data_IF_987636330131
#
_entry.id   IF_987636330131
#
_cell.length_a   1.000
_cell.length_b   1.000
_cell.length_c   1.000
_cell.angle_alpha   90.00
_cell.angle_beta   90.00
_cell.angle_gamma   90.00
#
_symmetry.space_group_name_H-M   'P 1'
#
loop_
_entity.id
_entity.type
_entity.pdbx_description
1 polymer ?
#
# COMPACT_ATOMS: atom_id res chain seq x y z
N UNK A 1 -12.05 -15.65 -7.87
CA UNK A 1 -13.32 -15.30 -8.12
C UNK A 1 -13.21 -14.93 -9.57
N UNK A 2 -12.56 -14.56 -9.79
CA UNK A 2 -12.85 -14.28 -11.75
C UNK A 2 -12.49 -15.89 -11.98
N UNK A 3 -11.50 -16.48 -12.06
CA UNK A 3 -10.83 -17.63 -12.41
C UNK A 3 -12.36 -18.63 -12.15
N UNK A 4 -13.09 -18.47 -11.32
CA UNK A 4 -14.00 -19.24 -10.80
C UNK A 4 -15.03 -18.58 -11.77
N UNK A 5 -15.11 -17.81 -12.36
CA UNK A 5 -16.50 -17.07 -13.35
C UNK A 5 -16.03 -17.62 -14.75
N UNK A 6 -15.00 -17.51 -15.05
CA UNK A 6 -14.25 -18.43 -16.04
C UNK A 6 -14.52 -19.73 -16.43
N UNK A 7 -14.54 -20.22 -15.98
CA UNK A 7 -14.21 -21.96 -15.61
C UNK A 7 -16.22 -21.97 -15.73
N UNK A 8 -16.84 -21.43 -15.26
CA UNK A 8 -18.04 -21.59 -15.30
C UNK A 8 -19.22 -21.51 -16.45
N UNK A 9 -18.06 -20.16 -17.03
CA UNK A 9 -18.49 -19.47 -18.51
C UNK A 9 -18.36 -20.67 -19.45
N UNK A 10 -17.48 -21.26 -19.80
CA UNK A 10 -17.26 -22.20 -20.64
C UNK A 10 -18.55 -23.05 -20.54
N UNK A 11 -18.68 -23.47 -19.55
CA UNK A 11 -19.99 -24.76 -18.78
C UNK A 11 -21.14 -24.16 -18.66
N UNK A 12 -21.81 -23.06 -18.92
CA UNK A 12 -22.98 -21.83 -19.21
C UNK A 12 -23.23 -21.97 -20.62
N UNK A 13 -21.99 -21.45 -21.47
CA UNK A 13 -21.72 -22.02 -22.97
C UNK A 13 -22.30 -22.93 -23.58
N UNK A 14 -22.58 -24.13 -23.03
CA UNK A 14 -23.28 -25.21 -23.24
C UNK A 14 -24.59 -25.80 -23.26
N UNK A 15 -25.31 -24.48 -22.44
CA UNK A 15 -26.85 -24.75 -22.50
C UNK A 15 -27.38 -23.99 -22.88
N UNK A 16 -27.79 -24.18 -23.81
CA UNK A 16 -28.50 -23.00 -24.93
C UNK A 16 -29.58 -22.00 -23.97
N UNK A 17 -30.46 -22.07 -23.28
CA UNK A 17 -31.42 -21.39 -22.46
C UNK A 17 -30.92 -20.18 -21.87
N UNK A 18 -29.48 -20.25 -21.34
CA UNK A 18 -28.64 -19.36 -20.72
C UNK A 18 -27.51 -18.58 -21.04
N UNK A 19 -27.11 -19.20 -22.87
CA UNK A 19 -26.03 -18.45 -23.29
C UNK A 19 -25.86 -17.04 -23.57
N UNK A 20 -27.14 -16.77 -23.88
CA UNK A 20 -27.01 -15.48 -24.17
C UNK A 20 -27.41 -14.37 -22.63
N UNK A 21 -26.88 -15.11 -21.23
CA UNK A 21 -27.03 -13.85 -20.15
C UNK A 21 -25.63 -13.89 -19.49
N UNK A 22 -24.66 -14.46 -20.42
CA UNK A 22 -23.54 -14.06 -20.11
C UNK A 22 -22.31 -12.97 -20.66
N UNK A 23 -21.81 -12.56 -20.20
CA UNK A 23 -21.26 -11.89 -21.59
C UNK A 23 -20.54 -12.38 -22.81
N UNK A 24 -20.35 -11.64 -23.61
CA UNK A 24 -19.75 -12.46 -25.06
C UNK A 24 -18.88 -11.25 -25.76
N UNK A 25 -18.25 -11.77 -26.33
CA UNK A 25 -17.21 -11.30 -27.77
C UNK A 25 -16.07 -10.28 -26.99
N UNK A 26 -16.13 -8.74 -26.92
CA UNK A 26 -15.73 -7.64 -26.32
C UNK A 26 -15.70 -7.93 -24.44
N UNK A 27 -17.05 -7.79 -24.37
CA UNK A 27 -17.13 -8.16 -22.80
C UNK A 27 -16.53 -9.43 -22.39
N UNK A 28 -16.40 -10.52 -22.34
CA UNK A 28 -15.94 -11.82 -22.38
C UNK A 28 -13.83 -11.53 -22.12
N UNK A 29 -13.44 -10.61 -23.63
CA UNK A 29 -11.99 -10.80 -23.58
C UNK A 29 -11.71 -9.83 -22.70
N UNK A 30 -12.31 -8.36 -22.23
CA UNK A 30 -12.04 -7.52 -21.36
C UNK A 30 -12.07 -8.66 -19.90
N UNK A 31 -12.80 -9.67 -19.36
CA UNK A 31 -12.69 -10.07 -18.25
C UNK A 31 -11.51 -11.06 -18.30
N UNK A 32 -10.96 -12.02 -19.47
CA UNK A 32 -10.18 -12.29 -19.66
C UNK A 32 -8.90 -11.73 -19.42
N UNK A 33 -8.67 -10.00 -19.75
CA UNK A 33 -7.47 -9.34 -19.71
C UNK A 33 -7.64 -8.98 -18.24
N UNK A 34 -8.05 -8.59 -17.87
CA UNK A 34 -8.51 -8.26 -16.35
C UNK A 34 -8.30 -9.53 -15.49
N UNK A 35 -8.07 -10.77 -15.82
CA UNK A 35 -8.09 -11.50 -15.03
C UNK A 35 -6.33 -12.12 -15.02
N UNK A 36 -5.80 -11.45 -16.18
CA UNK A 36 -3.96 -11.87 -16.21
C UNK A 36 -3.38 -10.74 -15.61
N UNK A 37 -4.37 -9.13 -15.54
CA UNK A 37 -4.15 -8.65 -14.32
C UNK A 37 -3.81 -8.97 -13.29
N UNK A 38 -4.86 -9.59 -12.75
CA UNK A 38 -5.42 -9.86 -11.35
C UNK A 38 -4.33 -10.70 -11.01
N UNK A 39 -3.69 -11.43 -11.50
CA UNK A 39 -2.62 -12.65 -11.23
C UNK A 39 -1.17 -11.62 -11.50
N UNK A 40 -0.57 -10.56 -11.20
CA UNK A 40 0.23 -10.14 -10.67
C UNK A 40 0.19 -9.46 -9.69
N UNK A 41 -1.32 -9.44 -9.46
CA UNK A 41 -1.43 -8.39 -7.66
C UNK A 41 -0.91 -9.16 -6.53
N UNK A 42 -0.54 -10.70 -6.23
CA UNK A 42 -0.04 -11.81 -5.33
C UNK A 42 0.84 -11.33 -4.77
N UNK A 43 2.21 -11.20 -6.48
CA UNK A 43 3.23 -10.72 -6.32
C UNK A 43 3.46 -9.20 -5.54
N UNK A 44 2.76 -8.42 -5.96
CA UNK A 44 2.78 -6.77 -5.55
C UNK A 44 1.87 -7.16 -4.12
N UNK A 45 1.20 -7.58 -3.49
CA UNK A 45 1.09 -7.54 -2.22
C UNK A 45 1.99 -8.16 -1.21
N UNK A 46 2.43 -9.57 -1.65
CA UNK A 46 3.73 -10.30 -1.39
C UNK A 46 4.93 -8.92 -0.83
N UNK A 47 4.93 -8.42 -2.04
CA UNK A 47 6.33 -7.57 -2.11
C UNK A 47 5.99 -6.28 -0.76
N UNK A 48 4.96 -6.14 -0.76
CA UNK A 48 3.49 -4.97 0.20
C UNK A 48 3.98 -5.50 1.54
N UNK A 49 3.61 -6.66 1.58
CA UNK A 49 3.86 -7.44 3.09
C UNK A 49 5.40 -7.47 3.70
N UNK A 50 6.40 -7.88 2.82
CA UNK A 50 7.85 -8.17 3.05
C UNK A 50 8.40 -7.20 3.63
N UNK A 51 8.05 -5.64 2.53
CA UNK A 51 8.66 -4.48 2.78
C UNK A 51 8.17 -3.78 4.00
N UNK A 52 8.31 -4.35 5.51
CA UNK A 52 8.26 -4.27 6.64
C UNK A 52 7.10 -3.18 7.43
N UNK A 53 5.94 -3.68 6.94
CA UNK A 53 4.31 -3.17 7.98
C UNK A 53 4.38 -4.37 8.40
N UNK A 54 5.36 -4.86 9.49
CA UNK A 54 5.41 -5.24 10.82
C UNK A 54 4.03 -4.54 11.70
N UNK A 55 2.74 -5.94 12.17
CA UNK A 55 1.76 -5.62 12.97
C UNK A 55 2.17 -4.42 14.33
N UNK A 56 3.59 -5.37 14.72
CA UNK A 56 4.07 -4.45 15.27
C UNK A 56 4.38 -2.85 15.51
N UNK A 57 4.38 -2.47 14.74
CA UNK A 57 4.19 -0.68 14.77
C UNK A 57 3.16 -0.17 14.70
N UNK A 58 1.75 -0.91 14.81
CA UNK A 58 1.03 -0.44 15.34
C UNK A 58 0.72 -0.49 17.15
N UNK A 59 1.70 0.04 17.62
CA UNK A 59 1.51 0.46 19.17
C UNK A 59 -0.27 1.55 18.91
N UNK A 60 -0.55 1.02 19.06
CA UNK A 60 -2.23 1.42 19.63
C UNK A 60 -2.45 2.70 20.74
N UNK A 61 -1.49 2.63 21.80
CA UNK A 61 -1.20 2.91 22.94
C UNK A 61 0.19 4.09 22.85
N UNK A 62 0.19 4.73 21.55
CA UNK A 62 1.63 5.54 21.28
C UNK A 62 1.26 6.62 21.53
N UNK A 63 1.56 7.30 23.64
CA UNK A 63 1.06 8.33 24.39
C UNK A 63 1.72 9.28 23.72
N UNK A 64 2.83 9.10 22.28
CA UNK A 64 3.23 10.08 21.87
C UNK A 64 2.21 10.83 20.73
N UNK A 65 0.97 10.29 19.98
CA UNK A 65 0.12 11.20 19.47
C UNK A 65 -1.16 11.32 19.98
N UNK A 66 -1.19 11.41 21.32
CA UNK A 66 -2.31 11.54 22.26
C UNK A 66 -1.51 12.78 23.07
N UNK A 67 -0.30 13.22 22.91
CA UNK A 67 0.53 14.53 23.66
C UNK A 67 -0.52 15.66 23.76
N UNK A 68 -1.18 16.36 24.23
CA UNK A 68 -1.30 17.62 23.76
C UNK A 68 -0.30 18.76 23.45
N UNK A 69 0.47 18.60 23.96
CA UNK A 69 2.00 19.77 23.62
C UNK A 69 2.39 19.12 21.61
N UNK A 70 2.89 18.38 21.99
CA UNK A 70 2.78 17.61 20.67
C UNK A 70 1.70 17.94 19.67
N UNK A 71 0.45 17.74 19.68
CA UNK A 71 -0.07 17.79 18.71
C UNK A 71 -0.26 20.03 18.22
N UNK A 72 -0.16 20.64 19.72
CA UNK A 72 -0.56 22.29 19.57
C UNK A 72 0.96 22.29 18.65
N UNK A 73 2.12 21.60 18.97
CA UNK A 73 3.74 21.99 17.97
C UNK A 73 3.11 21.72 16.70
N UNK A 74 2.93 20.34 16.96
CA UNK A 74 2.74 20.22 14.85
C UNK A 74 1.91 21.25 14.01
N UNK A 75 0.46 21.85 14.74
CA UNK A 75 -0.58 22.82 14.44
C UNK A 75 1.06 24.25 13.56
N UNK A 76 1.31 24.19 15.04
CA UNK A 76 2.38 25.63 14.83
C UNK A 76 3.23 25.32 13.82
N UNK A 77 4.33 24.65 13.71
CA UNK A 77 5.26 24.07 12.69
C UNK A 77 4.43 24.29 11.31
N UNK A 78 3.07 23.59 11.34
CA UNK A 78 2.70 23.88 9.98
C UNK A 78 2.29 24.84 9.05
N UNK A 79 1.59 25.80 10.57
CA UNK A 79 1.01 27.55 10.03
C UNK A 79 2.47 28.35 10.34
N UNK A 80 3.68 27.68 10.74
CA UNK A 80 4.50 29.14 10.80
C UNK A 80 4.32 29.40 11.96
N UNK A 81 3.59 29.23 13.10
CA UNK A 81 3.66 29.94 14.75
C UNK A 81 4.78 29.74 15.42
N UNK A 82 4.90 30.72 16.46
CA UNK A 82 6.00 30.67 17.29
C UNK A 82 5.80 29.38 18.41
N UNK A 83 7.15 28.43 18.41
CA UNK A 83 7.31 27.18 19.10
C UNK A 83 7.64 27.10 20.64
N UNK A 84 7.26 26.63 21.91
CA UNK A 84 7.74 26.97 23.18
C UNK A 84 8.74 26.30 22.75
N UNK A 85 9.72 26.39 24.26
CA UNK A 85 10.96 25.26 24.69
C UNK A 85 10.39 23.76 24.90
N UNK A 86 8.83 24.11 25.34
CA UNK A 86 8.47 22.70 25.74
C UNK A 86 7.93 22.20 24.60
N UNK A 87 7.44 22.51 23.59
CA UNK A 87 6.70 22.31 22.11
C UNK A 87 8.30 21.66 21.30
N UNK A 88 8.88 22.63 21.27
CA UNK A 88 10.09 22.30 21.01
C UNK A 88 11.10 21.02 20.89
N UNK A 89 11.25 20.56 22.07
CA UNK A 89 11.41 19.12 23.12
C UNK A 89 10.60 18.12 22.71
N UNK A 90 9.49 18.32 22.39
CA UNK A 90 8.33 17.32 21.66
C UNK A 90 8.62 17.08 20.46
N UNK A 91 8.50 17.93 19.04
CA UNK A 91 8.88 17.58 18.08
C UNK A 91 10.16 17.20 18.04
N UNK A 92 11.22 16.97 18.69
CA UNK A 92 12.77 17.25 17.94
C UNK A 92 12.84 15.79 17.96
N UNK A 93 12.25 14.51 18.12
CA UNK A 93 12.56 13.15 17.72
C UNK A 93 12.38 12.82 16.29
N UNK A 94 11.02 13.80 15.76
CA UNK A 94 10.36 13.75 14.35
C UNK A 94 11.47 14.83 13.62
N UNK A 95 12.23 15.49 13.71
CA UNK A 95 13.24 16.11 13.00
C UNK A 95 13.85 15.24 12.07
N UNK A 96 13.60 15.00 10.73
CA UNK A 96 14.06 14.60 9.87
C UNK A 96 15.25 15.41 9.51
N UNK A 97 16.34 14.59 9.90
CA UNK A 97 17.56 14.82 9.60
C UNK A 97 17.85 15.44 7.97
N UNK A 98 18.02 16.12 7.32
CA UNK A 98 18.38 17.07 6.15
C UNK A 98 18.79 15.61 5.25
N UNK A 99 18.05 14.91 4.75
CA UNK A 99 18.28 13.56 3.50
C UNK A 99 19.10 14.68 2.41
N UNK A 100 20.26 14.83 2.24
CA UNK A 100 21.28 15.12 1.48
C UNK A 100 22.72 14.23 1.28
N UNK A 101 22.45 12.95 1.11
CA UNK A 101 23.10 11.90 1.01
C UNK A 101 22.73 10.76 0.04
N UNK A 102 23.13 10.89 -0.86
CA UNK A 102 22.66 9.23 -2.03
C UNK A 102 22.77 8.33 -1.76
N UNK A 103 21.66 7.36 -2.38
CA UNK A 103 21.92 5.84 -1.66
C UNK A 103 23.46 5.30 -2.56
N UNK A 104 23.66 4.82 -2.02
CA UNK A 104 24.79 3.97 -2.01
C UNK A 104 24.06 2.26 -2.50
N UNK A 105 23.98 1.90 -3.59
CA UNK A 105 23.32 0.53 -3.93
C UNK A 105 24.93 -0.68 -3.38
N UNK A 106 24.31 -1.48 -2.33
CA UNK A 106 25.50 -2.66 -2.29
C UNK A 106 25.10 -3.68 -3.49
N UNK A 107 25.71 -4.10 -4.87
CA UNK A 107 26.19 -4.31 -5.73
C UNK A 107 27.34 -4.60 -5.90
N UNK A 108 28.55 -4.78 -5.24
CA UNK A 108 29.85 -4.66 -5.80
C UNK A 108 30.07 -5.95 -4.23
N UNK A 109 29.92 -6.69 -4.37
CA UNK A 109 30.88 -8.14 -2.90
C UNK A 109 30.49 -9.26 -3.67
N UNK A 110 29.88 -9.42 -5.31
CA UNK A 110 29.95 -10.95 -5.80
C UNK A 110 31.00 -10.62 -6.61
N UNK A 111 32.27 -10.25 -6.54
CA UNK A 111 33.33 -10.40 -7.36
C UNK A 111 35.08 -10.63 -6.86
N UNK A 112 34.72 -11.89 -5.94
CA UNK A 112 36.34 -12.26 -5.52
C UNK A 112 36.24 -13.86 -5.20
#
# INVERSE_FOLDING_TARGET
MLERYVRIHQQIRTVEAVEELVPTGVAYRKLLELLEHMKKFPSITKKLQCDGIDLADRNANASIVHSPVFKAAAVKVINGGTISKAEAAAVKPFEVAKCGETLKTPLDDYAK
#
